data_IF_481069763163
#
_entry.id   IF_481069763163
#
_cell.length_a   1.000
_cell.length_b   1.000
_cell.length_c   1.000
_cell.angle_alpha   90.00
_cell.angle_beta   90.00
_cell.angle_gamma   90.00
#
_symmetry.space_group_name_H-M   'P 1'
#
loop_
_entity.id
_entity.type
_entity.pdbx_description
1 polymer ?
#
# COMPACT_ATOMS: atom_id res chain seq x y z
N UNK A 1 9.21 2.08 11.03
CA UNK A 1 7.84 1.65 12.33
C UNK A 1 6.66 0.42 12.20
N UNK A 2 6.47 -0.29 11.06
CA UNK A 2 5.93 -1.54 11.21
C UNK A 2 7.00 -2.69 11.23
N UNK A 3 7.62 -3.12 10.09
CA UNK A 3 9.06 -3.71 10.03
C UNK A 3 10.14 -3.90 12.03
N UNK A 4 10.26 -2.55 12.00
CA UNK A 4 10.82 -2.60 13.62
C UNK A 4 9.70 -3.31 14.64
N UNK A 5 8.77 -3.18 14.60
CA UNK A 5 7.71 -3.48 15.47
C UNK A 5 7.64 -4.92 15.30
N UNK A 6 7.33 -5.83 14.35
CA UNK A 6 7.36 -6.94 13.83
C UNK A 6 8.86 -7.71 14.03
N UNK A 7 10.07 -7.09 14.24
CA UNK A 7 11.45 -7.31 14.60
C UNK A 7 11.61 -8.14 13.01
N UNK A 8 11.44 -7.46 12.02
CA UNK A 8 11.30 -8.09 10.55
C UNK A 8 12.51 -7.17 10.07
N UNK A 9 13.60 -7.57 9.06
CA UNK A 9 14.16 -6.44 8.21
C UNK A 9 13.80 -5.35 7.22
N UNK A 10 12.66 -6.37 6.84
CA UNK A 10 11.72 -5.77 5.92
C UNK A 10 10.07 -5.85 5.50
N UNK A 11 9.71 -5.17 5.50
CA UNK A 11 8.38 -4.93 5.24
C UNK A 11 8.10 -4.65 3.38
N UNK A 12 7.54 -5.10 3.27
CA UNK A 12 6.89 -4.59 1.80
C UNK A 12 5.74 -3.38 1.77
N UNK A 13 5.32 -2.19 2.29
CA UNK A 13 4.57 -1.93 2.51
C UNK A 13 4.49 -0.94 0.93
N UNK A 14 3.56 -1.20 0.40
CA UNK A 14 2.97 -0.29 -0.53
C UNK A 14 1.82 0.82 -1.03
N UNK A 15 2.25 1.74 -0.12
CA UNK A 15 1.33 2.33 0.59
C UNK A 15 2.39 3.59 -0.08
N UNK A 16 1.73 4.27 -1.46
CA UNK A 16 2.31 5.66 -1.64
C UNK A 16 0.72 6.48 -2.11
N UNK A 17 0.67 7.89 -2.41
CA UNK A 17 -0.14 8.59 -3.10
C UNK A 17 -0.65 8.03 -4.84
N UNK A 18 0.65 6.93 -5.35
CA UNK A 18 0.02 6.56 -6.28
C UNK A 18 -1.59 5.93 -6.54
N UNK A 19 -1.49 5.18 -7.95
CA UNK A 19 -2.20 4.33 -8.42
C UNK A 19 -2.35 2.76 -7.80
N UNK A 20 -3.86 2.31 -8.07
CA UNK A 20 -3.66 1.07 -7.28
C UNK A 20 -3.24 -0.11 -8.59
N UNK A 21 -2.92 0.45 -9.84
CA UNK A 21 -1.95 -0.30 -10.93
C UNK A 21 -0.55 0.15 -10.51
N UNK A 22 -0.02 1.27 -9.52
CA UNK A 22 1.35 0.84 -9.17
C UNK A 22 1.60 -0.13 -8.39
N UNK A 23 1.34 -0.21 -7.31
CA UNK A 23 1.16 -1.30 -6.46
C UNK A 23 1.67 -2.49 -6.94
N UNK A 24 0.69 -2.70 -7.80
CA UNK A 24 0.59 -3.92 -8.37
C UNK A 24 1.78 -4.49 -9.26
N UNK A 25 2.34 -3.41 -9.98
CA UNK A 25 3.03 -2.91 -10.92
C UNK A 25 4.71 -3.11 -10.58
N UNK A 26 4.61 -2.24 -9.34
CA UNK A 26 5.85 -1.70 -8.35
C UNK A 26 5.95 -3.75 -8.17
N UNK A 27 5.27 -4.02 -7.27
CA UNK A 27 5.46 -5.19 -6.11
C UNK A 27 5.50 -6.09 -7.22
N UNK A 28 5.25 -6.50 -8.37
CA UNK A 28 4.89 -7.55 -9.13
C UNK A 28 6.67 -7.56 -9.90
N UNK A 29 7.10 -6.23 -10.39
CA UNK A 29 7.93 -6.06 -10.89
C UNK A 29 9.54 -6.08 -10.09
N UNK A 30 9.49 -5.69 -8.56
CA UNK A 30 10.21 -5.61 -7.79
C UNK A 30 10.81 -6.54 -6.90
N UNK A 31 9.42 -8.19 -6.47
CA UNK A 31 9.34 -8.37 -5.01
C UNK A 31 11.00 -9.70 -5.10
N UNK A 32 11.09 -9.93 -6.51
CA UNK A 32 12.24 -11.21 -6.52
C UNK A 32 13.63 -10.26 -6.44
N UNK A 33 13.51 -9.66 -6.83
CA UNK A 33 14.83 -8.22 -7.15
C UNK A 33 15.11 -7.71 -5.50
N UNK A 34 13.99 -7.70 -5.28
CA UNK A 34 14.22 -7.05 -3.33
C UNK A 34 14.40 -8.54 -1.96
N UNK A 35 13.74 -9.51 -3.03
CA UNK A 35 13.69 -10.82 -1.81
C UNK A 35 15.69 -11.19 -2.17
N UNK A 36 16.17 -11.47 -3.21
CA UNK A 36 17.41 -11.58 -3.47
C UNK A 36 18.37 -10.57 -2.31
N UNK A 37 18.35 -8.66 -2.34
CA UNK A 37 18.91 -7.83 -2.13
C UNK A 37 18.95 -8.00 -0.57
N UNK A 38 17.86 -8.83 -0.24
CA UNK A 38 18.05 -9.19 1.41
C UNK A 38 18.24 -9.71 1.66
N UNK A 39 18.30 -11.33 0.58
CA UNK A 39 18.78 -12.70 1.01
C UNK A 39 17.51 -13.72 1.60
N UNK A 40 16.22 -12.99 1.20
CA UNK A 40 15.27 -13.76 1.87
C UNK A 40 14.19 -14.65 0.77
N UNK A 41 14.17 -15.90 1.21
CA UNK A 41 13.00 -16.61 -0.26
C UNK A 41 11.70 -15.40 -0.05
N UNK A 42 10.94 -15.79 -1.22
CA UNK A 42 9.88 -15.26 -1.70
C UNK A 42 8.60 -15.76 -0.46
N UNK A 43 9.01 -17.19 -0.55
CA UNK A 43 8.22 -18.17 0.52
C UNK A 43 7.89 -17.21 2.22
N UNK A 44 8.54 -17.03 2.26
CA UNK A 44 9.48 -16.18 3.62
C UNK A 44 8.68 -14.50 3.46
N UNK A 45 8.67 -14.43 2.39
CA UNK A 45 8.07 -12.84 2.63
C UNK A 45 6.48 -12.74 2.86
N UNK A 46 6.29 -11.86 3.76
CA UNK A 46 5.19 -11.10 4.33
C UNK A 46 5.13 -10.04 3.59
N UNK A 47 4.29 -9.84 2.32
CA UNK A 47 3.32 -8.27 1.32
C UNK A 47 2.21 -7.96 2.06
N UNK A 48 2.73 -6.29 2.29
CA UNK A 48 1.15 -5.70 2.69
C UNK A 48 0.98 -4.49 2.06
N UNK A 49 0.10 -5.02 1.23
CA UNK A 49 -0.33 -4.23 0.08
C UNK A 49 -1.54 -3.23 0.92
N UNK A 50 -1.41 -1.75 1.04
CA UNK A 50 -2.65 -0.68 1.33
C UNK A 50 -3.16 0.01 -0.09
N UNK A 51 -4.37 -0.53 -0.45
CA UNK A 51 -4.74 0.00 -1.54
C UNK A 51 -5.37 1.22 -1.17
N UNK A 52 -5.67 2.38 -2.17
CA UNK A 52 -5.87 3.65 -2.08
C UNK A 52 -6.88 4.64 -2.32
N UNK A 53 -7.40 4.38 -3.28
CA UNK A 53 -8.87 4.51 -4.25
C UNK A 53 -9.50 3.96 -5.02
N UNK A 54 -10.34 3.79 -5.72
CA UNK A 54 -11.33 2.84 -6.92
C UNK A 54 -10.83 3.52 -8.54
N UNK A 55 -10.50 5.01 -8.15
CA UNK A 55 -10.53 5.95 -9.17
C UNK A 55 -8.99 6.47 -9.53
N UNK A 56 -7.98 6.31 -8.51
CA UNK A 56 -6.42 6.53 -8.97
C UNK A 56 -6.52 5.59 -9.83
N UNK A 57 -5.95 5.82 -10.81
CA UNK A 57 -5.44 4.79 -12.25
C UNK A 57 -4.15 5.93 -12.50
N UNK A 58 -3.35 4.91 -13.42
CA UNK A 58 -1.81 5.27 -14.20
C UNK A 58 -1.99 4.77 -15.65
N UNK A 59 -1.08 5.77 -16.36
CA UNK A 59 -1.22 5.31 -17.89
C UNK A 59 0.34 5.58 -17.82
N UNK A 60 1.07 4.73 -18.71
CA UNK A 60 2.25 4.81 -19.55
C UNK A 60 2.16 5.59 -20.89
N UNK A 61 3.81 6.67 -20.17
CA UNK A 61 3.79 7.75 -21.78
C UNK A 61 4.43 7.00 -22.81
N UNK A 62 3.85 6.69 -23.75
CA UNK A 62 4.85 6.50 -25.13
C UNK A 62 6.22 7.14 -25.69
N UNK A 63 6.16 8.51 -25.01
CA UNK A 63 7.20 9.21 -25.15
C UNK A 63 8.09 9.76 -24.02
N UNK A 64 9.00 10.00 -23.76
CA UNK A 64 9.05 11.04 -22.67
C UNK A 64 9.27 12.51 -22.78
N UNK A 65 8.70 12.91 -23.41
CA UNK A 65 8.48 14.51 -24.07
C UNK A 65 7.41 15.01 -23.86
N UNK A 66 6.20 14.47 -22.92
CA UNK A 66 4.88 14.97 -22.26
C UNK A 66 4.90 14.71 -20.97
N UNK A 67 6.41 15.55 -20.25
CA UNK A 67 6.88 15.56 -19.30
C UNK A 67 6.27 16.94 -18.18
N UNK A 68 4.97 16.72 -18.19
CA UNK A 68 4.29 18.07 -16.80
C UNK A 68 3.91 16.81 -16.03
N UNK A 69 5.05 17.01 -14.43
CA UNK A 69 4.45 16.67 -13.30
C UNK A 69 5.50 15.94 -12.65
N UNK A 70 4.93 16.00 -11.22
CA UNK A 70 6.15 15.51 -9.79
C UNK A 70 6.43 14.13 -10.84
N UNK A 71 7.69 13.65 -10.78
CA UNK A 71 7.84 12.15 -10.70
C UNK A 71 8.74 11.81 -9.18
N UNK A 72 7.64 10.95 -9.19
CA UNK A 72 7.96 10.75 -7.54
C UNK A 72 9.61 9.37 -7.11
N UNK A 73 9.65 8.79 -8.33
CA UNK A 73 10.99 8.12 -8.65
C UNK A 73 11.09 7.68 -9.67
N UNK A 74 12.44 7.66 -9.54
CA UNK A 74 13.45 7.48 -10.69
C UNK A 74 12.92 6.48 -12.39
N UNK A 75 12.28 5.14 -11.82
CA UNK A 75 11.29 4.16 -12.33
C UNK A 75 10.91 4.43 -12.85
N UNK A 76 9.68 5.52 -12.10
CA UNK A 76 8.38 6.11 -12.78
C UNK A 76 8.24 6.81 -13.72
N UNK A 77 9.28 7.58 -14.45
CA UNK A 77 9.62 8.46 -15.33
C UNK A 77 8.68 8.67 -16.75
N UNK A 78 8.15 7.27 -17.06
CA UNK A 78 7.19 6.94 -17.83
C UNK A 78 5.94 6.93 -17.90
N UNK A 79 5.35 6.75 -16.56
CA UNK A 79 4.36 6.46 -15.32
C UNK A 79 3.49 7.96 -15.18
N UNK A 80 2.46 7.70 -15.85
CA UNK A 80 1.83 9.44 -15.43
C UNK A 80 0.46 9.30 -14.64
N UNK A 81 0.18 9.75 -13.34
CA UNK A 81 -1.38 9.53 -12.51
C UNK A 81 -2.30 9.95 -13.07
N UNK A 82 -3.58 9.67 -13.37
CA UNK A 82 -4.75 10.03 -13.65
C UNK A 82 -5.53 10.90 -12.57
N UNK A 83 -5.47 12.44 -12.53
CA UNK A 83 -6.45 12.52 -11.02
C UNK A 83 -7.01 13.48 -12.07
N UNK A 84 -8.19 14.35 -10.73
CA UNK A 84 -8.98 15.42 -11.78
C UNK A 84 -7.82 16.61 -11.73
N UNK A 85 -6.82 16.49 -10.68
CA UNK A 85 -5.98 17.62 -9.88
C UNK A 85 -5.16 18.45 -11.43
N UNK A 86 -5.12 16.95 -12.31
CA UNK A 86 -4.57 17.42 -13.81
C UNK A 86 -5.58 18.58 -14.55
N UNK A 87 -6.94 18.32 -14.08
CA UNK A 87 -7.91 19.51 -15.30
C UNK A 87 -6.67 20.33 -15.70
N UNK A 88 -6.73 21.34 -14.28
CA UNK A 88 -6.17 22.69 -14.85
C UNK A 88 -4.96 22.95 -15.61
N UNK A 89 -4.16 21.90 -15.76
CA UNK A 89 -2.81 21.66 -16.63
C UNK A 89 -3.23 21.09 -17.93
N UNK A 90 -4.45 21.08 -18.40
CA UNK A 90 -4.96 20.86 -19.72
C UNK A 90 -4.76 19.27 -20.03
N UNK A 91 -4.67 18.03 -18.79
CA UNK A 91 -3.94 17.09 -19.33
C UNK A 91 -4.81 15.89 -20.27
N UNK A 92 -4.96 15.64 -21.34
CA UNK A 92 -5.90 15.35 -22.40
C UNK A 92 -6.71 13.71 -21.83
N UNK A 93 -5.82 12.92 -21.55
CA UNK A 93 -5.55 11.59 -20.89
C UNK A 93 -6.60 11.82 -19.88
N UNK A 94 -6.25 12.73 -18.48
CA UNK A 94 -7.34 12.73 -17.22
C UNK A 94 -8.45 13.46 -17.70
N UNK A 95 -7.97 14.27 -18.68
CA UNK A 95 -9.70 14.62 -19.03
C UNK A 95 -10.69 14.07 -19.86
N UNK A 96 -10.23 12.86 -20.55
CA UNK A 96 -10.66 11.71 -21.40
C UNK A 96 -11.02 10.78 -19.97
N UNK A 97 -10.57 10.19 -19.52
CA UNK A 97 -10.51 9.73 -18.32
C UNK A 97 -11.94 10.04 -17.62
N UNK A 98 -11.89 10.90 -16.97
CA UNK A 98 -12.51 11.46 -15.87
C UNK A 98 -13.79 11.73 -16.40
N UNK A 99 -14.29 12.41 -17.50
CA UNK A 99 -15.30 12.79 -18.35
C UNK A 99 -16.15 11.63 -18.77
N UNK A 100 -14.93 11.07 -19.75
CA UNK A 100 -15.73 10.12 -20.82
C UNK A 100 -15.85 8.77 -20.28
N UNK A 101 -14.67 7.95 -19.18
CA UNK A 101 -14.65 6.55 -19.18
C UNK A 101 -14.78 6.10 -17.82
N UNK A 102 -14.33 6.96 -16.43
CA UNK A 102 -14.53 6.77 -15.15
C UNK A 102 -16.00 6.27 -15.23
N UNK A 103 -16.05 5.38 -14.64
CA UNK A 103 -17.89 5.36 -13.51
C UNK A 103 -17.22 4.50 -12.55
N UNK A 104 -18.15 4.43 -11.44
CA UNK A 104 -17.67 4.06 -9.71
C UNK A 104 -17.99 2.31 -10.09
N UNK A 105 -18.71 1.46 -10.81
CA UNK A 105 -18.64 0.39 -11.26
C UNK A 105 -17.56 -0.21 -12.01
N UNK A 106 -17.03 0.80 -13.22
CA UNK A 106 -16.19 0.25 -13.71
C UNK A 106 -14.67 0.43 -13.04
N UNK A 107 -14.61 0.84 -12.39
CA UNK A 107 -13.31 1.33 -11.27
C UNK A 107 -12.97 0.42 -10.04
N UNK A 108 -14.36 -0.04 -9.88
CA UNK A 108 -14.65 -1.77 -8.97
C UNK A 108 -13.90 -2.37 -9.19
N UNK A 109 -15.01 -2.88 -10.60
CA UNK A 109 -14.36 -3.77 -11.39
C UNK A 109 -12.77 -3.99 -11.44
N UNK A 110 -12.07 -3.27 -12.07
CA UNK A 110 -10.56 -2.93 -12.41
C UNK A 110 -9.53 -3.19 -11.31
N UNK A 111 -10.11 -2.36 -10.15
CA UNK A 111 -9.56 -2.97 -8.90
C UNK A 111 -10.17 -4.13 -8.41
N UNK A 112 -10.50 -4.96 -8.11
CA UNK A 112 -10.72 -6.07 -8.02
C UNK A 112 -9.81 -6.94 -8.95
N UNK A 113 -10.32 -6.48 -9.75
CA UNK A 113 -9.50 -7.81 -11.25
C UNK A 113 -7.99 -7.45 -11.05
N UNK A 114 -7.25 -6.00 -10.71
CA UNK A 114 -5.86 -6.14 -10.07
C UNK A 114 -5.64 -6.52 -8.63
N UNK A 115 -6.63 -6.87 -7.99
CA UNK A 115 -6.41 -7.29 -6.77
C UNK A 115 -6.36 -8.81 -6.77
N UNK A 116 -7.46 -9.38 -7.37
CA UNK A 116 -7.15 -10.74 -7.83
C UNK A 116 -5.87 -11.43 -8.36
N UNK A 117 -5.82 -10.93 -9.38
CA UNK A 117 -4.16 -10.85 -10.29
C UNK A 117 -3.54 -10.93 -9.35
N UNK A 118 -2.82 -9.15 -8.85
CA UNK A 118 -1.79 -9.81 -7.47
C UNK A 118 -1.52 -10.52 -6.57
N UNK A 119 -2.90 -11.12 -5.93
CA UNK A 119 -3.22 -11.97 -4.90
C UNK A 119 -2.97 -13.16 -5.68
N UNK A 120 -3.03 -13.95 -6.78
CA UNK A 120 -2.95 -14.88 -7.10
C UNK A 120 -0.90 -15.05 -7.73
N UNK A 121 -0.55 -13.68 -8.05
CA UNK A 121 0.72 -14.06 -8.17
C UNK A 121 1.35 -14.11 -7.26
N UNK A 122 1.21 -13.39 -5.89
CA UNK A 122 1.65 -13.30 -4.81
C UNK A 122 1.56 -14.88 -3.99
N UNK A 123 0.71 -15.51 -3.89
CA UNK A 123 -0.05 -17.39 -3.67
C UNK A 123 1.06 -18.12 -4.52
N UNK A 124 0.75 -18.14 -5.95
CA UNK A 124 1.81 -18.84 -6.89
C UNK A 124 3.25 -18.66 -6.40
N UNK A 125 3.85 -17.35 -6.00
CA UNK A 125 5.16 -17.30 -5.49
C UNK A 125 5.33 -18.02 -4.20
N UNK A 126 4.68 -18.12 -3.36
CA UNK A 126 4.85 -18.69 -1.56
C UNK A 126 4.74 -17.84 -0.75
N UNK A 127 4.66 -16.16 -1.47
CA UNK A 127 4.53 -15.16 -0.82
C UNK A 127 3.48 -15.08 0.30
N UNK A 128 3.53 -14.21 1.39
CA UNK A 128 1.97 -14.66 2.70
C UNK A 128 1.32 -13.39 2.52
N UNK A 129 0.68 -12.85 1.23
CA UNK A 129 -0.11 -11.80 1.18
C UNK A 129 -1.35 -11.52 2.03
N UNK A 130 -0.67 -10.11 2.57
CA UNK A 130 -2.08 -9.19 3.27
C UNK A 130 -2.26 -7.88 2.66
N UNK A 131 -3.23 -7.73 2.88
CA UNK A 131 -4.40 -6.70 2.36
C UNK A 131 -4.57 -5.52 3.82
N UNK A 132 -4.78 -3.93 2.92
CA UNK A 132 -5.22 -3.16 4.23
C UNK A 132 -5.54 -1.48 3.38
N UNK A 133 -6.21 -0.72 3.58
CA UNK A 133 -6.64 0.39 3.07
C UNK A 133 -6.00 1.64 3.55
N UNK A 134 -5.78 2.61 2.84
CA UNK A 134 -5.49 3.97 3.34
C UNK A 134 -6.86 4.68 3.05
N UNK A 135 -7.78 4.64 2.66
CA UNK A 135 -9.01 4.93 2.22
C UNK A 135 -10.52 4.57 2.41
N UNK A 136 -11.28 4.53 2.63
CA UNK A 136 -12.83 3.74 1.93
C UNK A 136 -13.07 3.42 0.43
N UNK A 137 -12.02 2.60 -0.18
CA UNK A 137 -12.38 2.07 -1.87
C UNK A 137 -13.09 1.61 -2.30
N UNK A 138 -13.67 0.59 -1.21
CA UNK A 138 -14.87 -0.39 -1.91
C UNK A 138 -16.25 0.53 -2.22
N UNK A 139 -17.21 0.61 -2.46
CA UNK A 139 -18.38 0.85 -2.54
C UNK A 139 -19.53 0.20 -1.13
N UNK A 140 -20.05 1.01 -0.92
CA UNK A 140 -21.19 0.55 0.13
C UNK A 140 -21.85 -0.54 -0.67
N UNK A 141 -22.45 -0.92 -2.02
CA UNK A 141 -22.94 -1.60 -2.60
C UNK A 141 -21.98 -1.87 -3.47
N UNK A 142 -21.75 -3.59 -3.47
CA UNK A 142 -20.88 -4.13 -5.01
C UNK A 142 -21.69 -4.50 -5.99
N UNK A 143 -21.22 -3.94 -7.20
CA UNK A 143 -21.64 -4.07 -8.50
C UNK A 143 -22.27 -5.76 -8.59
N UNK A 144 -22.97 -5.93 -9.57
CA UNK A 144 -23.32 -7.60 -9.39
C UNK A 144 -22.03 -8.55 -9.84
N UNK A 145 -21.66 -7.88 -11.12
CA UNK A 145 -20.48 -8.11 -11.93
C UNK A 145 -19.66 -8.12 -10.97
N UNK A 146 -18.95 -7.58 -10.38
CA UNK A 146 -17.67 -7.21 -8.96
C UNK A 146 -17.72 -8.61 -7.70
N UNK A 147 -19.16 -8.63 -7.66
CA UNK A 147 -19.50 -9.80 -6.68
C UNK A 147 -18.44 -11.40 -6.66
N UNK A 148 -18.26 -11.36 -8.03
CA UNK A 148 -17.38 -12.95 -8.58
C UNK A 148 -16.36 -12.90 -8.43
N UNK A 149 -15.68 -11.72 -8.43
CA UNK A 149 -14.11 -11.40 -8.46
C UNK A 149 -13.63 -11.15 -7.20
N UNK A 150 -14.72 -10.30 -6.35
CA UNK A 150 -14.43 -10.62 -4.56
C UNK A 150 -14.16 -11.93 -4.17
N UNK A 151 -15.70 -12.57 -4.34
CA UNK A 151 -15.72 -14.11 -4.07
C UNK A 151 -14.16 -15.09 -3.76
N UNK A 152 -13.42 -14.41 -5.32
CA UNK A 152 -11.84 -15.11 -5.35
C UNK A 152 -10.91 -15.13 -3.82
N UNK A 153 -11.27 -13.80 -3.63
CA UNK A 153 -9.98 -12.86 -2.53
C UNK A 153 -9.97 -13.92 -1.28
N UNK A 154 -9.09 -14.53 -0.90
CA UNK A 154 -9.63 -14.68 0.96
C UNK A 154 -9.75 -13.56 1.96
N UNK A 155 -10.83 -13.80 2.21
CA UNK A 155 -11.16 -12.19 3.58
C UNK A 155 -10.25 -12.40 4.62
N UNK A 156 -9.96 -13.14 5.12
CA UNK A 156 -8.82 -13.49 6.32
C UNK A 156 -7.59 -13.05 6.20
N UNK A 157 -7.12 -12.76 5.02
CA UNK A 157 -5.55 -11.86 4.43
C UNK A 157 -6.32 -10.23 4.44
N UNK A 158 -7.34 -10.12 4.66
CA UNK A 158 -7.55 -8.26 4.63
C UNK A 158 -7.87 -7.34 6.03
N UNK A 159 -7.41 -6.75 6.33
CA UNK A 159 -7.40 -6.11 7.70
C UNK A 159 -9.14 -5.37 7.58
N UNK A 160 -9.80 -6.14 9.16
CA UNK A 160 -10.81 -5.41 9.47
C UNK A 160 -12.04 -6.39 8.44
N UNK A 161 -11.93 -7.58 7.52
CA UNK A 161 -12.43 -8.87 7.38
C UNK A 161 -13.74 -8.43 7.19
N UNK A 162 -14.43 -7.23 7.01
CA UNK A 162 -15.75 -7.14 6.72
C UNK A 162 -16.13 -6.37 5.64
N UNK A 163 -16.99 -6.44 4.44
CA UNK A 163 -17.84 -6.00 3.15
C UNK A 163 -17.94 -4.38 3.59
N UNK A 164 -18.59 -4.61 5.07
CA UNK A 164 -19.31 -3.35 5.55
C UNK A 164 -18.27 -2.05 6.45
N UNK A 165 -17.29 -2.40 7.07
CA UNK A 165 -16.44 -1.69 7.69
C UNK A 165 -15.20 -1.25 6.86
N UNK A 166 -15.57 -0.20 6.01
CA UNK A 166 -15.05 0.72 5.06
C UNK A 166 -14.23 1.65 6.56
N UNK A 167 -15.05 1.27 7.63
CA UNK A 167 -14.15 1.69 9.10
C UNK A 167 -13.05 1.71 9.36
N UNK A 168 -12.24 0.72 8.76
CA UNK A 168 -10.81 -0.04 9.06
C UNK A 168 -10.03 0.60 8.80
N UNK A 169 -9.96 2.01 7.71
CA UNK A 169 -8.90 2.43 6.78
C UNK A 169 -7.56 2.84 7.43
N UNK A 170 -6.96 3.54 7.45
CA UNK A 170 -5.86 3.88 8.15
C UNK A 170 -6.23 5.36 8.26
N UNK A 171 -7.42 6.14 7.25
CA UNK A 171 -7.35 7.32 7.76
C UNK A 171 -8.70 7.88 8.66
N UNK A 172 -9.53 6.58 8.49
CA UNK A 172 -10.43 6.69 9.33
C UNK A 172 -10.09 6.22 10.73
N UNK A 173 -9.07 5.09 10.98
CA UNK A 173 -8.97 4.81 12.13
C UNK A 173 -8.15 6.38 12.97
N UNK A 174 -7.65 7.15 12.15
CA UNK A 174 -6.61 8.49 12.87
C UNK A 174 -7.39 9.35 12.41
N UNK A 175 -8.50 9.88 11.55
CA UNK A 175 -9.21 11.08 11.51
C UNK A 175 -9.75 11.55 13.00
N UNK A 176 -9.48 12.46 12.80
CA UNK A 176 -9.53 13.30 14.48
C UNK A 176 -9.31 13.06 15.64
N UNK A 177 -8.40 11.76 15.86
CA UNK A 177 -8.08 11.86 16.76
C UNK A 177 -6.39 11.84 16.99
N UNK A 178 -5.72 12.29 15.33
CA UNK A 178 -3.99 12.69 15.41
C UNK A 178 -4.15 13.86 14.75
N UNK A 179 -3.23 14.27 14.67
CA UNK A 179 -2.32 16.02 13.45
C UNK A 179 -2.05 14.95 12.42
N UNK A 180 -2.93 15.72 11.42
CA UNK A 180 -2.82 15.75 10.06
C UNK A 180 -1.98 16.63 9.19
N UNK A 181 -0.71 16.11 8.19
CA UNK A 181 -0.11 17.00 7.53
C UNK A 181 -0.66 17.67 6.50
N UNK A 182 0.00 18.25 5.80
CA UNK A 182 -0.69 18.13 4.19
C UNK A 182 -1.64 16.81 3.75
N UNK A 183 -2.61 17.45 2.38
CA UNK A 183 -2.98 16.07 1.73
C UNK A 183 -3.75 15.80 2.51
N UNK A 184 -4.30 15.86 4.06
CA UNK A 184 -4.68 15.28 4.71
C UNK A 184 -4.29 13.87 5.60
N UNK A 185 -3.19 13.81 5.22
CA UNK A 185 -2.15 12.43 5.86
C UNK A 185 -1.70 12.41 7.44
N UNK A 186 -2.10 11.54 7.73
CA UNK A 186 -1.83 11.65 9.19
C UNK A 186 -0.33 11.74 9.36
N UNK A 187 0.38 12.37 10.43
CA UNK A 187 1.39 12.14 11.07
C UNK A 187 1.84 11.24 11.41
N UNK A 188 3.29 11.35 12.41
CA UNK A 188 3.82 10.34 12.51
C UNK A 188 3.13 9.22 14.13
N UNK A 189 2.46 10.19 15.04
CA UNK A 189 1.57 9.26 16.05
C UNK A 189 0.30 8.25 15.21
N UNK A 190 -0.23 9.24 13.92
CA UNK A 190 -1.33 8.46 13.52
C UNK A 190 -0.71 6.96 12.88
N UNK A 191 0.31 7.32 12.04
CA UNK A 191 1.19 5.90 11.55
C UNK A 191 1.22 5.02 13.12
N UNK A 192 1.80 5.06 14.01
CA UNK A 192 2.45 4.63 14.55
C UNK A 192 1.17 3.97 15.35
N UNK A 193 -0.12 4.50 15.64
CA UNK A 193 -1.42 3.89 16.08
C UNK A 193 -1.43 2.92 15.10
N UNK A 194 -1.73 3.46 13.79
CA UNK A 194 -2.29 2.34 12.73
C UNK A 194 -1.64 1.03 12.69
N UNK A 195 -0.13 0.92 12.93
CA UNK A 195 1.13 0.14 12.63
C UNK A 195 1.19 -1.19 14.16
N UNK A 196 0.60 -0.30 15.70
CA UNK A 196 0.13 -1.26 16.57
C UNK A 196 -0.91 -2.24 16.36
N UNK A 197 -1.98 -1.86 15.52
CA UNK A 197 -3.24 -2.41 15.14
C UNK A 197 -3.00 -3.37 14.23
N UNK A 198 -2.07 -3.05 13.18
CA UNK A 198 -1.60 -3.88 12.12
C UNK A 198 -0.79 -4.85 12.97
N UNK A 199 0.29 -4.78 13.69
CA UNK A 199 0.79 -5.44 14.24
C UNK A 199 0.17 -6.38 15.06
N UNK A 200 -0.94 -6.24 15.87
CA UNK A 200 -1.91 -7.07 16.55
C UNK A 200 -2.70 -8.07 15.41
N UNK A 201 -3.22 -7.59 14.87
CA UNK A 201 -3.85 -8.48 13.83
C UNK A 201 -3.02 -9.09 12.78
N UNK A 202 -1.91 -8.92 12.54
CA UNK A 202 -1.09 -9.78 12.04
C UNK A 202 -0.65 -11.10 12.67
N UNK A 203 -0.35 -10.70 13.85
CA UNK A 203 -0.48 -11.69 14.98
C UNK A 203 -1.91 -13.18 15.53
N UNK A 204 -2.77 -12.98 15.76
CA UNK A 204 -3.62 -12.89 15.54
C UNK A 204 -3.95 -14.19 14.27
N UNK A 205 -3.78 -13.66 12.97
CA UNK A 205 -3.91 -14.46 11.95
C UNK A 205 -2.71 -15.89 12.33
N UNK A 206 -1.71 -15.95 13.48
CA UNK A 206 -1.07 -17.05 13.43
C UNK A 206 0.10 -16.66 12.63
N UNK A 207 0.47 -15.72 12.39
CA UNK A 207 1.63 -15.23 12.02
C UNK A 207 3.10 -15.01 13.39
N UNK A 208 4.05 -16.04 12.90
CA UNK A 208 5.11 -15.69 13.55
C UNK A 208 6.20 -14.86 13.11
N UNK A 209 6.53 -13.69 14.28
CA UNK A 209 7.17 -13.07 14.18
C UNK A 209 8.55 -13.46 15.37
N UNK A 210 9.42 -12.56 14.56
CA UNK A 210 10.79 -12.90 15.80
C UNK A 210 10.24 -12.47 16.99
N UNK A 211 10.87 -12.99 18.14
CA UNK A 211 10.90 -12.06 19.48
C UNK A 211 11.57 -10.74 19.22
N UNK A 212 11.21 -9.86 19.65
CA UNK A 212 11.81 -8.34 19.19
C UNK A 212 13.44 -9.18 19.88
N UNK A 213 13.90 -9.17 19.73
CA UNK A 213 15.46 -8.56 19.94
C UNK A 213 14.93 -7.49 20.66
N UNK A 214 15.16 -7.11 22.04
CA UNK A 214 15.18 -6.20 22.76
C UNK A 214 17.33 -5.59 22.19
N UNK A 215 17.40 -5.02 21.62
CA UNK A 215 19.05 -4.44 21.50
C UNK A 215 19.09 -3.66 22.82
N UNK A 216 19.94 -4.71 23.68
CA UNK A 216 20.80 -4.46 24.29
C UNK A 216 21.68 -2.79 24.16
N UNK A 217 21.02 -1.60 23.70
CA UNK A 217 22.27 -1.10 23.66
C UNK A 217 22.35 0.22 25.02
N UNK A 218 21.96 -0.61 25.85
CA UNK A 218 22.58 -0.01 26.92
C UNK A 218 24.19 -0.99 27.75
N UNK A 219 25.29 -0.33 28.16
CA UNK A 219 26.16 -0.86 28.21
C UNK A 219 27.60 -0.68 27.42
N UNK A 220 27.90 0.61 27.02
CA UNK A 220 29.40 1.00 26.53
C UNK A 220 29.41 2.08 27.19
N UNK A 221 29.70 2.95 28.73
CA UNK A 221 29.72 3.61 29.32
C UNK A 221 31.02 4.09 29.44
N UNK A 222 31.72 5.60 29.50
CA UNK A 222 32.64 6.06 29.79
C UNK A 222 33.97 5.75 30.31
N UNK A 223 34.95 5.81 29.98
CA UNK A 223 36.37 6.39 31.05
C UNK A 223 37.01 7.53 30.13
N UNK A 224 36.69 9.22 30.75
CA UNK A 224 37.59 9.48 30.92
C UNK A 224 38.91 10.12 30.18
N UNK A 225 39.24 11.25 29.65
CA UNK A 225 40.00 11.32 29.23
C UNK A 225 40.21 12.90 29.01
N UNK A 226 40.58 13.89 30.25
CA UNK A 226 41.05 15.31 30.56
C UNK A 226 41.72 15.71 29.61
N UNK A 227 41.39 17.32 29.08
CA UNK A 227 42.43 18.33 28.98
C UNK A 227 43.93 17.98 28.52
N UNK A 228 44.24 18.55 27.04
CA UNK A 228 45.60 18.96 27.17
C UNK A 228 45.06 20.21 25.79
#
# INVERSE_FOLDING_TARGET
>A
MLASRLGIPVANLASDGGSNRRIVRTTVGNLDRVCREFGVPVEETLVLCMWTCVFRNEYHLRRPRDRTGRTDLPYETDWKRLGPWNFEEDDNASNAHFRSMLSEKGGTINLLTDWVLLDSYLRLRGAVPRYTFAWNVLPSKMPAEAVDLFRQLDRTSVYGNKFESNGNSINQLTWKKFEFGPGKHPLEAGHAYFAALLEAWLRDQGLKFPERALSHRADGADHDGAAS
#
